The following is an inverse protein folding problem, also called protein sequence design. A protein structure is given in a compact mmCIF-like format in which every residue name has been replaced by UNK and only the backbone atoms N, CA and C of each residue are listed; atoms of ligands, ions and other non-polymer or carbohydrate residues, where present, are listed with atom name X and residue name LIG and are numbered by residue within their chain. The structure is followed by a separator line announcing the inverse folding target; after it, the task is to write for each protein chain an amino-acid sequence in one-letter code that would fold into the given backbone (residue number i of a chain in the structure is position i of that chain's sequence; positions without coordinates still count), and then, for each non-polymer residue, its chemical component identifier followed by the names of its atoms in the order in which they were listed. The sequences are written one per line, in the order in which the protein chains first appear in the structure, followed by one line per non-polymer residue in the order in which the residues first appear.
data_IF_635393060270
#
_entry.id   IF_635393060270
#
_cell.length_a   1.000
_cell.length_b   1.000
_cell.length_c   1.000
_cell.angle_alpha   90.00
_cell.angle_beta   90.00
_cell.angle_gamma   90.00
#
_symmetry.space_group_name_H-M   'P 1'
#
loop_
_entity.id
_entity.type
_entity.pdbx_description
1 polymer ?
#
# COMPACT_ATOMS: atom_id res chain seq x y z
N UNK A 1 -17.08 19.89 0.99
CA UNK A 1 -17.21 18.36 0.70
C UNK A 1 -18.05 17.96 -0.54
N UNK A 2 -17.57 18.08 -1.69
CA UNK A 2 -17.64 17.04 -2.73
C UNK A 2 -18.98 15.83 -2.62
N UNK A 3 -20.41 16.63 -2.74
CA UNK A 3 -21.25 14.92 -2.62
C UNK A 3 -20.47 13.27 -3.07
N UNK A 4 -19.78 13.24 -4.28
CA UNK A 4 -18.95 11.96 -4.68
C UNK A 4 -18.21 11.80 -3.88
N UNK A 5 -17.49 12.60 -3.19
CA UNK A 5 -16.33 12.58 -2.34
C UNK A 5 -16.80 11.50 -0.66
N UNK A 6 -18.26 11.89 -0.66
CA UNK A 6 -18.94 11.83 0.68
C UNK A 6 -19.57 10.59 0.05
N UNK A 7 -19.80 10.12 -1.15
CA UNK A 7 -20.57 8.73 -1.39
C UNK A 7 -19.25 7.83 -1.22
N UNK A 8 -17.81 7.99 -1.73
CA UNK A 8 -17.00 7.17 -2.01
C UNK A 8 -16.12 6.82 -1.07
N UNK A 9 -15.82 7.70 -0.13
CA UNK A 9 -15.03 8.09 1.22
C UNK A 9 -16.46 7.04 2.21
N UNK A 10 -17.92 7.04 1.62
CA UNK A 10 -18.37 6.04 2.64
C UNK A 10 -18.06 5.02 3.27
N UNK A 11 -18.49 4.49 4.52
CA UNK A 11 -18.06 2.84 5.12
C UNK A 11 -19.51 2.45 5.35
N UNK A 12 -20.08 1.23 4.69
CA UNK A 12 -21.13 0.70 5.52
C UNK A 12 -21.18 0.20 7.40
N UNK A 13 -21.97 0.10 7.51
CA UNK A 13 -22.11 -0.40 9.16
C UNK A 13 -20.97 -1.34 9.74
N UNK A 14 -20.74 -1.87 10.44
CA UNK A 14 -19.65 -2.67 11.28
C UNK A 14 -21.21 -3.71 11.53
N UNK A 15 -21.77 -3.78 11.64
CA UNK A 15 -22.91 -4.74 11.59
C UNK A 15 -23.81 -5.51 10.32
N UNK A 16 -23.64 -7.08 9.92
CA UNK A 16 -23.75 -7.10 9.14
C UNK A 16 -24.88 -7.02 8.15
N UNK A 17 -26.19 -6.66 9.15
CA UNK A 17 -27.88 -6.56 9.30
C UNK A 17 -27.98 -5.44 8.29
N UNK A 18 -27.53 -4.78 9.12
CA UNK A 18 -27.28 -3.05 8.97
C UNK A 18 -26.51 -2.97 7.30
N UNK A 19 -25.31 -3.26 7.55
CA UNK A 19 -24.18 -2.77 6.37
C UNK A 19 -25.21 -3.33 5.01
N UNK A 20 -25.64 -4.51 4.94
CA UNK A 20 -26.34 -4.78 4.11
C UNK A 20 -27.45 -4.56 3.72
N UNK A 21 -28.67 -4.06 4.34
CA UNK A 21 -29.17 -3.31 4.37
C UNK A 21 -29.22 -1.50 3.76
N UNK A 22 -28.17 -1.00 4.22
CA UNK A 22 -27.54 0.22 3.62
C UNK A 22 -26.87 -0.14 1.99
N UNK A 23 -26.54 -0.88 1.79
CA UNK A 23 -26.15 -1.17 0.54
C UNK A 23 -26.68 -1.45 -0.23
N UNK A 24 -28.23 -2.09 -0.13
CA UNK A 24 -29.41 -2.42 -0.89
C UNK A 24 -30.23 -0.93 -1.24
N UNK A 25 -29.78 -0.10 0.03
CA UNK A 25 -30.83 1.31 -0.22
C UNK A 25 -29.27 2.12 -0.99
N UNK A 26 -28.24 1.94 -1.43
CA UNK A 26 -27.47 2.45 -2.26
C UNK A 26 -27.74 1.79 -3.26
N UNK A 27 -27.76 0.69 -4.04
CA UNK A 27 -27.97 0.53 -5.23
C UNK A 27 -29.44 0.71 -5.66
N UNK A 28 -30.64 1.03 -5.09
CA UNK A 28 -32.11 1.42 -5.13
C UNK A 28 -31.70 2.69 -5.48
N UNK A 29 -30.85 3.63 -5.00
CA UNK A 29 -30.77 4.95 -4.97
C UNK A 29 -31.62 5.28 -3.89
N UNK A 30 -32.06 4.81 -2.84
CA UNK A 30 -32.89 5.74 -2.04
C UNK A 30 -32.03 6.38 -1.08
N UNK A 31 -30.89 5.79 -0.54
CA UNK A 31 -29.36 6.06 0.26
C UNK A 31 -29.53 8.16 0.16
N UNK A 32 -29.23 8.85 1.09
CA UNK A 32 -29.52 10.29 1.34
C UNK A 32 -28.02 10.75 0.43
N UNK A 33 -26.79 9.67 0.61
CA UNK A 33 -25.63 10.33 -0.14
C UNK A 33 -25.95 10.70 -1.67
N UNK A 34 -26.98 10.26 -2.10
CA UNK A 34 -27.33 10.80 -3.71
C UNK A 34 -27.83 12.12 -3.97
N UNK A 35 -28.22 13.05 -2.18
CA UNK A 35 -29.24 13.61 -2.72
C UNK A 35 -28.40 14.64 -3.85
N UNK A 36 -27.20 14.91 -3.42
CA UNK A 36 -26.53 16.46 -4.20
C UNK A 36 -25.65 15.51 -5.65
N UNK A 37 -25.54 14.52 -6.03
CA UNK A 37 -25.49 13.99 -7.17
C UNK A 37 -25.85 13.84 -8.98
N UNK A 38 -25.64 14.59 -10.12
CA UNK A 38 -26.44 14.98 -10.70
C UNK A 38 -27.17 13.24 -11.24
N UNK A 39 -28.24 13.45 -11.87
CA UNK A 39 -28.96 12.48 -13.16
C UNK A 39 -27.70 11.46 -13.73
N UNK A 40 -27.22 12.06 -14.58
CA UNK A 40 -26.17 11.28 -15.40
C UNK A 40 -24.83 10.49 -14.57
N UNK A 41 -24.19 11.23 -13.45
CA UNK A 41 -23.55 10.35 -12.70
C UNK A 41 -23.53 9.72 -11.78
N UNK A 42 -25.15 9.70 -11.44
CA UNK A 42 -25.89 9.13 -10.17
C UNK A 42 -26.58 7.89 -11.08
N UNK A 43 -26.84 7.85 -12.59
CA UNK A 43 -27.43 6.98 -13.47
C UNK A 43 -25.89 5.50 -13.46
N UNK A 44 -25.10 6.49 -14.07
CA UNK A 44 -23.36 5.86 -13.87
C UNK A 44 -23.23 4.99 -12.68
N UNK A 45 -22.98 5.94 -11.79
CA UNK A 45 -22.77 5.02 -10.90
C UNK A 45 -23.19 3.90 -9.99
N UNK A 46 -24.56 3.82 -10.23
CA UNK A 46 -25.16 2.83 -9.78
C UNK A 46 -25.33 1.65 -10.79
N UNK A 47 -25.34 2.08 -12.38
CA UNK A 47 -24.97 0.83 -12.88
C UNK A 47 -23.72 0.03 -12.39
N UNK A 48 -22.43 0.64 -12.54
CA UNK A 48 -21.42 -0.34 -11.97
C UNK A 48 -21.65 -0.60 -10.41
N UNK A 49 -22.02 -0.06 -9.45
CA UNK A 49 -22.45 -0.79 -8.40
C UNK A 49 -23.31 -1.59 -8.71
N UNK A 50 -24.26 -2.08 -9.68
CA UNK A 50 -25.08 -2.72 -9.69
C UNK A 50 -24.66 -4.44 -10.72
N UNK A 51 -23.42 -4.00 -11.33
CA UNK A 51 -22.42 -4.59 -11.88
C UNK A 51 -22.19 -5.57 -10.68
N UNK A 52 -21.62 -4.94 -9.77
CA UNK A 52 -20.78 -5.44 -8.49
C UNK A 52 -21.77 -6.73 -8.16
N UNK A 53 -22.96 -6.32 -7.71
CA UNK A 53 -23.67 -6.42 -6.68
C UNK A 53 -24.54 -8.11 -7.61
N UNK A 54 -24.43 -7.72 -9.04
CA UNK A 54 -24.77 -8.80 -9.63
C UNK A 54 -23.79 -10.21 -9.35
N UNK A 55 -21.86 -9.54 -9.44
CA UNK A 55 -21.80 -10.69 -9.33
C UNK A 55 -21.21 -11.41 -8.21
N UNK A 56 -21.56 -10.15 -7.09
CA UNK A 56 -22.09 -11.01 -5.56
C UNK A 56 -22.55 -12.30 -5.45
N UNK A 57 -24.27 -11.94 -5.96
CA UNK A 57 -25.27 -12.75 -6.06
C UNK A 57 -24.79 -13.65 -6.52
N UNK A 58 -24.39 -13.98 -8.03
CA UNK A 58 -23.72 -15.16 -8.45
C UNK A 58 -23.18 -16.00 -7.58
N UNK A 59 -22.07 -15.49 -7.34
CA UNK A 59 -21.27 -16.00 -6.18
C UNK A 59 -21.74 -16.63 -4.85
N UNK A 60 -22.89 -15.84 -4.51
CA UNK A 60 -23.42 -16.67 -3.16
C UNK A 60 -23.69 -18.26 -3.22
N UNK A 61 -23.63 -18.73 -1.98
CA UNK A 61 -23.66 -20.29 -1.71
C UNK A 61 -24.33 -20.08 -0.03
N UNK A 62 -24.87 -21.31 -0.18
CA UNK A 62 -25.93 -21.23 0.96
C UNK A 62 -25.10 -20.78 2.31
N UNK A 63 -23.84 -21.57 2.26
CA UNK A 63 -23.01 -21.28 3.36
C UNK A 63 -22.03 -20.03 3.60
N UNK A 64 -21.85 -19.70 2.44
CA UNK A 64 -20.84 -18.58 2.25
C UNK A 64 -21.79 -17.17 1.49
N UNK A 65 -21.65 -16.10 2.07
CA UNK A 65 -22.36 -14.76 1.68
C UNK A 65 -21.51 -13.81 1.66
N UNK A 66 -21.33 -12.97 0.78
CA UNK A 66 -20.75 -11.95 0.80
C UNK A 66 -20.80 -11.18 2.58
N UNK A 67 -20.02 -10.19 3.34
CA UNK A 67 -20.11 -9.97 4.15
C UNK A 67 -19.77 -8.51 3.64
N UNK A 68 -20.73 -7.43 3.97
CA UNK A 68 -20.62 -5.95 3.31
C UNK A 68 -20.28 -5.11 4.87
N UNK A 69 -20.13 -5.80 5.95
CA UNK A 69 -19.59 -4.90 6.97
C UNK A 69 -18.32 -4.68 7.10
N UNK A 70 -17.88 -3.09 7.19
CA UNK A 70 -17.47 -1.93 6.71
C UNK A 70 -16.73 -1.85 5.28
N UNK A 71 -17.74 -2.28 4.28
CA UNK A 71 -17.05 -1.84 2.95
C UNK A 71 -17.25 -0.67 2.34
N UNK A 72 -16.29 -0.17 1.73
CA UNK A 72 -15.77 0.89 1.15
C UNK A 72 -16.54 1.16 0.06
N UNK A 73 -17.65 1.78 0.16
CA UNK A 73 -18.61 2.73 -1.44
C UNK A 73 -17.38 2.81 -2.61
N UNK A 74 -16.91 3.31 -2.59
CA UNK A 74 -15.58 3.55 -3.57
C UNK A 74 -14.37 2.33 -3.90
N UNK A 75 -14.30 1.52 -2.80
CA UNK A 75 -14.13 0.37 -3.50
C UNK A 75 -14.94 -0.50 -4.09
N UNK A 76 -16.14 -0.44 -3.69
CA UNK A 76 -17.20 -1.38 -4.42
C UNK A 76 -17.76 -0.82 -5.84
N UNK A 77 -17.25 0.53 -6.03
CA UNK A 77 -17.13 1.28 -7.71
C UNK A 77 -15.94 0.72 -7.92
N UNK A 78 -14.77 0.97 -7.45
CA UNK A 78 -13.38 0.28 -8.11
C UNK A 78 -14.05 -1.70 -8.96
N UNK A 79 -13.77 -2.12 -8.03
CA UNK A 79 -14.47 -3.53 -8.02
C UNK A 79 -15.10 -3.67 -9.15
N UNK A 80 -16.58 -3.30 -9.23
CA UNK A 80 -17.48 -3.12 -10.11
C UNK A 80 -17.02 -2.62 -11.54
N UNK A 81 -16.59 -1.58 -11.44
CA UNK A 81 -15.70 -0.90 -12.45
C UNK A 81 -14.76 -1.63 -13.63
N UNK A 82 -14.06 -2.24 -12.49
CA UNK A 82 -12.92 -3.23 -12.88
C UNK A 82 -13.26 -4.45 -14.02
N UNK A 83 -14.39 -4.93 -13.05
CA UNK A 83 -15.46 -6.06 -13.40
C UNK A 83 -16.09 -5.96 -14.84
N UNK A 84 -16.68 -4.62 -15.12
CA UNK A 84 -17.40 -3.82 -16.05
C UNK A 84 -16.55 -3.93 -17.36
N UNK A 85 -14.98 -3.54 -17.13
CA UNK A 85 -14.36 -3.09 -18.21
C UNK A 85 -13.34 -3.79 -18.21
N UNK A 86 -13.28 -4.86 -17.51
CA UNK A 86 -12.19 -5.83 -17.20
C UNK A 86 -10.77 -5.11 -17.23
N UNK A 87 -10.59 -4.01 -16.67
CA UNK A 87 -9.42 -3.07 -16.56
C UNK A 87 -9.36 -2.64 -15.42
N UNK A 88 -8.62 -2.47 -13.79
CA UNK A 88 -8.23 -1.81 -13.28
C UNK A 88 -7.83 0.08 -13.86
N UNK A 89 -6.97 -0.49 -14.58
CA UNK A 89 -6.69 1.35 -15.44
C UNK A 89 -8.00 1.69 -15.87
N UNK A 90 -8.77 1.57 -16.23
CA UNK A 90 -9.97 2.10 -16.52
C UNK A 90 -10.96 2.27 -15.38
N UNK A 91 -10.93 1.61 -14.72
CA UNK A 91 -11.79 1.76 -13.49
C UNK A 91 -10.93 2.91 -12.79
N UNK A 92 -9.93 3.27 -12.48
CA UNK A 92 -9.32 4.56 -12.18
C UNK A 92 -9.42 5.65 -13.09
N UNK A 93 -9.21 5.39 -14.61
CA UNK A 93 -9.57 6.56 -15.32
C UNK A 93 -11.39 7.05 -15.17
N UNK A 94 -11.92 5.89 -14.95
CA UNK A 94 -13.78 6.63 -14.74
C UNK A 94 -13.61 6.74 -13.19
N UNK A 95 -13.17 6.96 -12.61
CA UNK A 95 -13.03 6.90 -11.26
C UNK A 95 -12.45 8.55 -11.45
N UNK A 96 -11.44 8.58 -12.01
CA UNK A 96 -10.79 10.45 -12.10
C UNK A 96 -11.80 11.07 -13.06
N UNK A 97 -12.51 10.92 -13.71
CA UNK A 97 -13.37 11.57 -15.00
C UNK A 97 -14.70 12.21 -14.00
N UNK A 98 -15.00 10.84 -13.17
CA UNK A 98 -16.47 11.23 -12.55
C UNK A 98 -16.01 12.18 -11.24
N UNK A 99 -15.17 12.23 -10.24
CA UNK A 99 -14.79 13.25 -9.72
C UNK A 99 -14.24 14.21 -9.92
N UNK A 100 -13.90 14.36 -11.71
CA UNK A 100 -13.38 15.68 -12.15
C UNK A 100 -12.19 15.85 -11.42
N UNK A 101 -10.96 14.83 -11.83
CA UNK A 101 -9.97 15.38 -11.26
C UNK A 101 -9.36 15.48 -12.41
N UNK A 102 -7.98 16.74 -12.35
CA UNK A 102 -7.51 17.76 -13.11
C UNK A 102 -6.37 16.86 -13.66
N UNK A 103 -6.28 16.71 -15.14
CA UNK A 103 -5.34 15.94 -15.85
C UNK A 103 -4.01 16.12 -15.61
N UNK A 104 -3.78 17.52 -14.87
CA UNK A 104 -2.02 17.16 -14.06
C UNK A 104 -1.96 16.34 -13.28
N UNK A 105 -3.24 15.15 -13.03
CA UNK A 105 -2.99 14.57 -11.72
C UNK A 105 -3.16 13.12 -12.11
N UNK A 106 -2.35 12.31 -12.18
CA UNK A 106 -2.58 10.74 -12.94
C UNK A 106 -2.42 9.93 -11.30
N UNK A 107 -3.05 8.98 -11.77
CA UNK A 107 -3.05 7.65 -11.09
C UNK A 107 -2.60 6.22 -11.54
N UNK A 108 -1.82 5.75 -11.41
CA UNK A 108 -1.40 4.75 -12.26
C UNK A 108 -1.36 3.51 -10.84
N UNK A 109 -2.09 1.93 -11.55
CA UNK A 109 -1.41 0.96 -10.24
C UNK A 109 0.20 0.18 -11.05
N UNK A 110 0.85 -0.04 -9.90
CA UNK A 110 2.25 -0.16 -10.32
C UNK A 110 2.31 -1.35 -11.12
N UNK A 111 1.04 -2.34 -10.80
CA UNK A 111 1.35 -3.40 -11.44
C UNK A 111 0.02 -3.42 -12.17
N UNK A 112 0.00 -3.69 -13.57
CA UNK A 112 -1.03 -3.71 -14.75
C UNK A 112 -1.76 -5.32 -14.79
N UNK A 113 -2.34 -5.58 -13.27
CA UNK A 113 -3.04 -7.37 -13.68
C UNK A 113 -4.13 -6.93 -13.23
N UNK A 114 -4.88 -8.07 -13.11
CA UNK A 114 -6.31 -8.24 -12.61
C UNK A 114 -6.09 -9.79 -12.11
N UNK A 115 -4.82 -10.33 -11.94
CA UNK A 115 -4.70 -11.19 -10.80
C UNK A 115 -4.11 -10.30 -9.51
N UNK A 116 -5.06 -10.65 -8.35
CA UNK A 116 -4.27 -11.06 -6.90
C UNK A 116 -2.88 -11.17 -7.14
N UNK A 117 -1.54 -10.30 -6.57
CA UNK A 117 -0.44 -10.12 -6.14
C UNK A 117 -0.47 -10.51 -4.88
N UNK A 118 0.57 -10.99 -4.28
CA UNK A 118 0.89 -10.99 -2.61
C UNK A 118 2.02 -10.53 -2.56
N UNK A 119 2.68 -10.44 -1.35
CA UNK A 119 4.07 -9.65 -0.99
C UNK A 119 4.83 -10.82 0.23
N UNK A 120 5.46 -11.01 0.03
CA UNK A 120 6.41 -11.39 1.46
C UNK A 120 7.21 -11.09 1.89
N UNK A 121 7.86 -11.00 3.51
CA UNK A 121 8.94 -10.44 4.12
C UNK A 121 9.75 -11.50 4.64
N UNK A 122 11.16 -11.08 4.39
CA UNK A 122 11.96 -12.07 5.09
C UNK A 122 12.78 -11.13 6.30
N UNK A 123 12.54 -11.71 7.24
CA UNK A 123 13.18 -11.24 8.31
C UNK A 123 15.06 -11.42 8.69
N UNK A 124 16.01 -11.13 9.83
CA UNK A 124 16.88 -10.60 9.98
C UNK A 124 17.61 -12.00 10.80
N UNK A 125 16.42 -12.90 11.33
CA UNK A 125 16.64 -14.36 12.09
C UNK A 125 16.70 -15.23 11.14
N UNK A 126 16.06 -15.43 9.64
CA UNK A 126 16.00 -16.30 8.65
C UNK A 126 14.38 -16.71 8.09
N UNK A 127 13.49 -15.75 9.24
CA UNK A 127 12.14 -16.22 9.26
C UNK A 127 11.11 -15.87 7.57
N UNK A 128 9.98 -16.09 7.59
CA UNK A 128 9.62 -15.36 6.86
C UNK A 128 8.04 -15.20 7.30
N UNK A 129 7.25 -13.93 6.57
CA UNK A 129 6.07 -13.73 6.84
C UNK A 129 5.11 -13.32 5.84
N UNK A 130 4.30 -14.30 5.13
CA UNK A 130 3.73 -14.18 4.01
C UNK A 130 2.20 -12.90 3.74
N UNK A 131 1.94 -12.64 3.19
CA UNK A 131 0.76 -11.47 3.51
C UNK A 131 1.00 -9.89 3.43
N UNK A 132 0.51 -9.20 3.03
CA UNK A 132 0.64 -7.78 3.40
C UNK A 132 -0.19 -7.32 4.86
N UNK A 133 -1.17 -8.17 4.85
CA UNK A 133 -1.66 -7.78 6.34
C UNK A 133 -1.50 -8.51 7.56
N UNK A 134 -0.22 -9.79 7.17
CA UNK A 134 0.35 -10.70 8.35
C UNK A 134 1.96 -9.74 8.67
N UNK A 135 2.73 -9.28 7.61
CA UNK A 135 3.51 -7.89 7.77
C UNK A 135 2.92 -6.81 8.46
N UNK A 136 1.99 -5.76 8.33
CA UNK A 136 1.60 -4.99 8.62
C UNK A 136 0.89 -5.01 10.45
N UNK A 137 -0.22 -5.96 10.03
CA UNK A 137 -1.50 -5.59 11.14
C UNK A 137 -1.92 -7.13 11.24
N UNK A 138 -1.24 -8.06 11.52
CA UNK A 138 -1.51 -9.28 12.10
C UNK A 138 -2.73 -9.49 12.33
N UNK A 139 -3.76 -10.09 12.33
CA UNK A 139 -5.38 -10.42 12.91
C UNK A 139 -4.83 -11.86 14.15
N UNK A 140 -3.51 -12.39 13.91
CA UNK A 140 -3.45 -13.21 14.46
C UNK A 140 -1.87 -14.11 14.10
N UNK A 141 -0.74 -14.66 15.52
CA UNK A 141 0.48 -14.52 15.03
C UNK A 141 0.93 -15.12 13.48
N UNK A 142 1.93 -15.08 12.95
CA UNK A 142 2.59 -14.52 11.86
C UNK A 142 3.54 -15.44 11.72
N UNK A 143 4.12 -16.71 12.16
CA UNK A 143 5.30 -17.04 12.02
C UNK A 143 4.78 -18.29 11.17
N UNK A 144 5.12 -18.79 10.08
CA UNK A 144 5.22 -20.01 9.20
C UNK A 144 5.76 -20.64 10.58
N UNK A 145 5.46 -21.88 10.30
CA UNK A 145 5.98 -23.12 11.10
C UNK A 145 7.21 -23.38 10.01
N UNK A 146 8.19 -24.24 10.38
CA UNK A 146 9.92 -24.44 9.92
C UNK A 146 9.61 -25.35 9.16
N UNK A 147 8.20 -26.52 9.13
CA UNK A 147 8.50 -27.77 8.75
C UNK A 147 7.93 -27.41 7.45
N UNK A 148 8.72 -28.38 6.50
CA UNK A 148 8.17 -28.59 5.26
C UNK A 148 7.03 -30.41 5.26
N UNK A 149 6.83 -30.53 6.60
CA UNK A 149 5.72 -31.68 7.05
C UNK A 149 3.98 -31.15 6.08
N UNK A 150 3.93 -31.74 5.21
CA UNK A 150 1.95 -31.83 4.60
C UNK A 150 0.93 -31.27 6.03
N UNK A 151 0.97 -30.12 5.73
CA UNK A 151 -0.54 -29.45 6.07
C UNK A 151 -0.76 -30.21 6.39
N UNK A 152 -1.70 -30.32 7.42
CA UNK A 152 -2.64 -31.61 8.07
C UNK A 152 -3.74 -31.09 7.05
N UNK A 153 -4.21 -32.66 6.28
CA UNK A 153 -5.45 -32.46 5.23
C UNK A 153 -6.66 -31.53 5.98
N UNK A 154 -6.95 -30.85 5.51
CA UNK A 154 -7.99 -29.66 5.27
C UNK A 154 -9.24 -30.88 5.61
N UNK A 155 -9.89 -30.64 6.32
CA UNK A 155 -11.26 -31.44 6.30
C UNK A 155 -11.81 -31.15 5.22
N UNK A 156 -13.03 -32.11 4.59
CA UNK A 156 -14.02 -31.25 3.99
C UNK A 156 -14.73 -30.09 4.25
N UNK A 157 -14.93 -29.83 6.01
CA UNK A 157 -15.27 -28.69 6.18
C UNK A 157 -14.39 -27.83 6.57
N UNK A 158 -13.30 -28.22 6.33
CA UNK A 158 -12.56 -26.46 5.74
C UNK A 158 -12.14 -26.08 4.93
N UNK A 159 -12.58 -26.82 3.58
CA UNK A 159 -12.79 -26.53 2.00
C UNK A 159 -14.06 -25.65 1.63
N UNK A 160 -15.17 -25.57 2.54
CA UNK A 160 -16.53 -25.03 2.50
C UNK A 160 -16.19 -23.96 2.92
N UNK A 161 -15.37 -23.50 4.24
CA UNK A 161 -14.72 -22.20 4.58
C UNK A 161 -14.01 -21.50 3.59
N UNK A 162 -13.51 -21.89 2.75
CA UNK A 162 -12.58 -20.99 1.45
C UNK A 162 -13.56 -20.58 0.69
N UNK A 163 -13.18 -19.43 0.68
CA UNK A 163 -13.69 -18.26 -0.37
C UNK A 163 -13.51 -19.05 -1.87
N UNK A 164 -14.11 -18.79 -2.54
CA UNK A 164 -14.21 -19.71 -4.08
C UNK A 164 -13.47 -18.41 -5.21
N UNK A 165 -13.09 -17.31 -4.40
CA UNK A 165 -12.34 -16.29 -5.01
C UNK A 165 -10.73 -16.74 -5.21
N UNK A 166 -10.50 -17.79 -4.16
CA UNK A 166 -9.50 -18.22 -3.93
C UNK A 166 -9.06 -19.19 -4.69
N UNK A 167 -7.77 -19.14 -6.22
CA UNK A 167 -7.63 -20.74 -6.75
C UNK A 167 -7.23 -21.42 -6.18
N UNK A 168 -7.67 -23.36 -6.32
CA UNK A 168 -7.41 -23.87 -5.80
C UNK A 168 -6.14 -24.48 -4.98
N UNK A 169 -5.23 -24.74 -4.38
CA UNK A 169 -4.24 -25.58 -3.79
C UNK A 169 -3.74 -23.08 -3.20
N UNK A 170 -4.26 -22.15 -3.45
CA UNK A 170 -3.18 -21.16 -3.06
C UNK A 170 -3.06 -21.34 -1.45
N UNK A 171 -2.36 -20.82 -0.50
CA UNK A 171 -1.38 -20.39 0.84
C UNK A 171 -3.06 -20.22 1.79
N UNK A 172 -3.23 -21.02 2.51
CA UNK A 172 -4.27 -20.74 3.65
C UNK A 172 -4.29 -19.24 4.32
N UNK A 173 -3.27 -19.17 4.32
CA UNK A 173 -2.80 -17.77 5.28
C UNK A 173 -3.28 -16.15 4.38
N UNK A 174 -3.63 -16.84 2.70
CA UNK A 174 -4.08 -15.70 2.10
C UNK A 174 -5.44 -15.53 1.66
N UNK A 175 -5.77 -16.64 2.34
CA UNK A 175 -7.29 -17.00 1.91
C UNK A 175 -8.46 -16.39 3.34
N UNK A 176 -7.41 -15.37 4.05
CA UNK A 176 -8.59 -15.20 5.25
C UNK A 176 -8.88 -13.80 5.01
N UNK A 177 -10.50 -13.78 5.68
CA UNK A 177 -10.99 -12.36 5.42
C UNK A 177 -10.47 -11.49 6.29
N UNK A 178 -9.64 -10.30 5.81
CA UNK A 178 -9.57 -9.30 6.78
C UNK A 178 -10.72 -7.93 6.81
N UNK A 179 -11.50 -8.47 7.76
CA UNK A 179 -12.34 -7.66 8.10
C UNK A 179 -12.18 -6.18 9.24
N UNK A 180 -11.14 -7.24 9.84
CA UNK A 180 -11.21 -6.03 11.01
C UNK A 180 -9.51 -5.55 11.20
N UNK A 181 -9.31 -4.45 10.99
CA UNK A 181 -7.83 -3.74 10.81
C UNK A 181 -7.84 -3.13 12.13
N UNK A 182 -6.89 -3.42 13.26
CA UNK A 182 -6.60 -2.81 14.43
C UNK A 182 -4.95 -2.09 14.39
N UNK A 183 -4.65 -1.02 13.93
CA UNK A 183 -3.04 -0.05 14.45
C UNK A 183 -2.60 -0.24 15.53
N UNK A 184 -4.23 -0.47 16.56
CA UNK A 184 -3.65 0.29 18.14
C UNK A 184 -2.90 -0.74 19.29
N UNK A 185 -2.56 -1.69 18.65
CA UNK A 185 -2.05 -3.13 19.60
C UNK A 185 -1.09 -4.05 18.52
N UNK A 186 -0.31 -3.32 17.64
CA UNK A 186 1.23 -3.76 16.90
C UNK A 186 1.95 -4.45 18.19
N UNK A 187 1.97 -6.07 18.36
CA UNK A 187 2.93 -6.92 18.70
C UNK A 187 4.35 -6.29 18.00
N UNK A 188 5.75 -6.38 18.45
CA UNK A 188 6.47 -6.09 17.53
C UNK A 188 7.11 -7.71 16.73
N UNK A 189 8.03 -7.25 15.52
CA UNK A 189 8.55 -8.45 14.75
C UNK A 189 9.25 -9.00 15.66
N UNK A 190 10.03 -10.45 15.69
CA UNK A 190 11.28 -10.82 16.48
C UNK A 190 12.12 -10.09 15.57
N UNK A 191 12.25 -9.99 14.72
CA UNK A 191 13.51 -9.29 14.01
C UNK A 191 13.09 -8.26 13.01
N UNK A 192 14.48 -7.75 12.46
CA UNK A 192 13.97 -6.39 11.22
C UNK A 192 13.68 -7.47 10.12
N UNK A 193 12.72 -6.55 9.03
CA UNK A 193 12.69 -7.15 8.17
C UNK A 193 14.10 -6.27 7.01
N UNK A 194 14.58 -7.75 6.22
CA UNK A 194 15.67 -7.32 5.47
C UNK A 194 15.40 -7.53 4.37
N UNK A 195 14.15 -8.24 3.29
CA UNK A 195 13.77 -7.82 2.34
C UNK A 195 11.92 -8.31 2.25
N UNK A 196 11.73 -7.65 1.30
CA UNK A 196 10.29 -8.00 0.53
C UNK A 196 10.36 -8.25 -1.00
N UNK A 197 9.74 -9.30 -1.04
CA UNK A 197 9.19 -10.10 -2.41
C UNK A 197 7.92 -10.11 -2.92
N UNK A 198 7.78 -10.33 -4.29
CA UNK A 198 5.99 -10.51 -4.80
C UNK A 198 6.37 -12.08 -5.06
N UNK A 199 4.64 -13.18 -4.22
CA UNK A 199 4.69 -13.91 -4.10
C UNK A 199 3.31 -14.71 -5.36
N UNK A 200 3.52 -15.70 -6.00
CA UNK A 200 2.00 -16.31 -6.80
C UNK A 200 0.89 -16.69 -5.31
N UNK A 201 -0.32 -17.05 -5.52
CA UNK A 201 -0.83 -17.54 -4.36
C UNK A 201 -0.57 -18.55 -3.65
N UNK A 202 0.68 -19.61 -4.62
CA UNK A 202 1.51 -20.56 -4.15
C UNK A 202 2.26 -20.53 -3.25
N UNK A 203 2.67 -19.18 -3.06
CA UNK A 203 3.92 -19.14 -2.41
C UNK A 203 5.27 -18.59 -3.12
N UNK A 204 5.20 -18.94 -4.05
CA UNK A 204 6.34 -18.95 -4.95
C UNK A 204 6.70 -17.68 -5.73
N UNK A 205 8.11 -16.78 -5.18
CA UNK A 205 8.63 -15.58 -5.59
C UNK A 205 8.18 -15.58 -6.96
N UNK A 206 7.68 -14.21 -7.43
CA UNK A 206 7.58 -14.04 -8.79
C UNK A 206 7.98 -12.40 -8.89
N UNK A 207 8.35 -12.20 -10.06
CA UNK A 207 8.43 -10.77 -10.99
C UNK A 207 7.49 -10.32 -12.06
N UNK A 208 6.40 -9.93 -10.94
CA UNK A 208 5.40 -9.20 -12.24
C UNK A 208 6.45 -7.79 -12.56
N UNK A 209 5.63 -7.71 -13.88
CA UNK A 209 6.21 -6.64 -14.89
C UNK A 209 5.68 -5.20 -14.16
N UNK A 210 6.55 -4.00 -13.86
CA UNK A 210 6.11 -2.97 -13.74
C UNK A 210 4.87 -2.45 -15.12
N UNK A 211 4.25 -1.58 -14.64
CA UNK A 211 3.20 -0.88 -16.12
C UNK A 211 3.88 0.03 -15.93
N UNK A 212 3.96 -0.02 -17.69
CA UNK A 212 4.90 1.03 -18.44
C UNK A 212 4.76 2.64 -18.19
N UNK A 213 3.38 2.44 -17.87
CA UNK A 213 2.61 4.11 -18.05
C UNK A 213 3.96 4.53 -16.61
N UNK A 214 3.92 3.99 -15.16
CA UNK A 214 5.10 4.06 -14.49
C UNK A 214 5.94 4.69 -14.78
N UNK A 215 6.62 3.99 -15.58
CA UNK A 215 8.51 3.66 -15.93
C UNK A 215 8.34 5.18 -16.83
N UNK A 216 7.34 5.25 -17.75
CA UNK A 216 6.90 6.47 -18.46
C UNK A 216 6.73 8.24 -17.69
N UNK A 217 6.24 7.58 -17.12
CA UNK A 217 5.92 8.76 -15.72
C UNK A 217 7.19 9.00 -14.70
N UNK A 218 7.99 7.84 -14.52
CA UNK A 218 9.64 8.49 -13.92
C UNK A 218 10.59 8.97 -14.87
N UNK A 219 10.51 8.59 -16.45
CA UNK A 219 11.25 9.32 -17.50
C UNK A 219 10.98 10.13 -17.63
N UNK A 220 9.51 10.91 -17.72
CA UNK A 220 9.42 12.27 -17.70
C UNK A 220 9.08 13.32 -16.47
N UNK A 221 9.85 12.62 -15.15
CA UNK A 221 9.70 13.60 -13.79
C UNK A 221 11.06 14.07 -13.86
N UNK A 222 11.01 15.28 -13.11
CA UNK A 222 12.32 15.86 -12.38
C UNK A 222 12.22 15.57 -10.84
N UNK A 223 11.16 15.42 -10.47
CA UNK A 223 11.18 15.18 -8.96
C UNK A 223 10.40 13.91 -8.62
N UNK A 224 10.81 12.85 -7.69
CA UNK A 224 10.25 11.84 -7.39
C UNK A 224 10.58 11.51 -5.96
N UNK A 225 8.91 11.52 -5.18
CA UNK A 225 8.54 12.08 -3.66
C UNK A 225 8.34 10.52 -3.26
N UNK A 226 9.39 9.83 -2.36
CA UNK A 226 8.29 8.39 -1.88
C UNK A 226 7.84 9.71 -0.23
N UNK A 227 6.49 9.55 -0.46
CA UNK A 227 5.75 9.89 0.52
C UNK A 227 5.56 8.96 1.72
N UNK A 228 5.22 10.01 2.72
CA UNK A 228 4.65 9.50 3.66
C UNK A 228 3.56 7.90 3.71
N UNK A 229 4.40 6.63 4.49
CA UNK A 229 3.68 5.49 3.89
C UNK A 229 4.87 4.21 5.02
N UNK A 230 4.16 3.33 5.48
CA UNK A 230 4.47 2.02 5.93
C UNK A 230 5.69 1.57 4.86
N UNK A 231 7.25 1.42 5.42
CA UNK A 231 8.17 0.99 4.65
C UNK A 231 7.90 -0.02 3.59
N UNK A 232 7.63 -0.66 3.74
CA UNK A 232 7.87 -2.53 3.66
C UNK A 232 6.14 -3.02 3.24
N UNK A 233 5.54 -2.15 3.21
CA UNK A 233 4.27 -2.70 2.74
C UNK A 233 3.40 -2.03 1.81
N UNK A 234 4.02 -0.28 1.74
CA UNK A 234 3.36 0.72 0.97
C UNK A 234 4.64 0.96 -0.39
N UNK A 235 6.20 1.63 0.10
CA UNK A 235 6.82 2.26 -0.53
C UNK A 235 7.40 1.30 -1.34
N UNK A 236 8.21 -0.21 -0.66
CA UNK A 236 9.06 -0.98 -1.43
C UNK A 236 8.46 -1.69 -2.28
N UNK A 237 7.07 -2.37 -1.79
CA UNK A 237 6.64 -2.92 -2.70
C UNK A 237 6.47 -2.22 -4.73
N UNK A 238 6.57 -0.94 -4.47
CA UNK A 238 6.33 -0.10 -5.80
C UNK A 238 7.77 -0.43 -6.56
N UNK A 239 8.78 -0.47 -5.79
CA UNK A 239 10.48 0.02 -5.58
C UNK A 239 11.08 -1.55 -6.51
N UNK A 240 10.48 -2.63 -5.73
CA UNK A 240 11.02 -3.96 -6.15
C UNK A 240 10.89 -4.56 -7.04
N UNK A 241 9.75 -3.19 -8.40
CA UNK A 241 9.32 -3.78 -9.69
C UNK A 241 10.46 -3.76 -10.65
N UNK A 242 10.58 -4.35 -11.48
CA UNK A 242 11.86 -4.46 -12.45
C UNK A 242 11.53 -2.94 -13.29
N UNK A 243 12.78 -2.26 -13.08
CA UNK A 243 13.43 -0.82 -14.17
C UNK A 243 12.83 0.40 -13.28
N UNK A 244 11.79 0.09 -11.95
CA UNK A 244 11.80 1.31 -11.15
C UNK A 244 12.78 1.50 -10.49
N UNK A 245 13.99 1.16 -9.91
CA UNK A 245 14.70 1.68 -9.61
C UNK A 245 16.26 2.36 -10.14
N UNK A 246 16.27 1.90 -11.43
CA UNK A 246 16.81 2.15 -12.55
C UNK A 246 15.90 3.80 -13.20
N UNK A 247 15.09 3.41 -13.38
CA UNK A 247 14.47 4.67 -13.73
C UNK A 247 14.45 6.10 -12.68
N UNK A 248 14.25 5.58 -11.67
CA UNK A 248 14.22 6.60 -10.37
C UNK A 248 16.30 7.37 -10.48
N UNK A 249 16.73 6.21 -10.40
CA UNK A 249 18.44 7.13 -10.62
C UNK A 249 18.53 7.39 -11.59
N UNK A 250 17.75 7.73 -12.80
CA UNK A 250 17.87 8.49 -13.68
C UNK A 250 18.41 9.70 -13.28
N UNK A 251 19.41 10.42 -14.26
CA UNK A 251 19.52 12.27 -14.23
C UNK A 251 18.79 12.80 -14.45
N UNK A 252 17.68 12.20 -15.29
CA UNK A 252 16.58 13.16 -15.06
C UNK A 252 15.62 13.53 -13.87
N UNK A 253 15.52 12.57 -12.65
CA UNK A 253 15.58 12.76 -11.58
C UNK A 253 16.52 13.67 -10.89
N UNK A 254 16.31 15.21 -10.83
CA UNK A 254 16.82 15.92 -10.03
C UNK A 254 17.12 15.30 -8.32
N UNK A 255 15.47 15.36 -8.18
CA UNK A 255 15.30 15.31 -6.66
C UNK A 255 14.63 14.06 -6.46
N UNK A 256 14.98 13.30 -5.32
CA UNK A 256 14.42 11.99 -4.97
C UNK A 256 14.04 12.46 -3.39
N UNK A 257 13.00 12.37 -3.08
CA UNK A 257 12.98 13.15 -2.10
C UNK A 257 11.99 11.96 -0.95
N UNK A 258 12.45 11.45 0.24
CA UNK A 258 12.11 11.02 1.18
C UNK A 258 11.14 11.75 2.35
N UNK A 259 10.23 11.18 2.77
CA UNK A 259 9.90 12.04 3.80
C UNK A 259 9.18 10.85 4.67
N UNK A 260 10.20 10.79 5.73
CA UNK A 260 9.99 9.95 6.89
C UNK A 260 8.47 9.98 7.80
N UNK A 261 8.32 8.58 7.85
CA UNK A 261 7.24 8.80 9.18
C UNK A 261 6.70 9.40 10.24
N UNK A 262 6.00 10.00 10.60
CA UNK A 262 6.15 10.41 12.17
C UNK A 262 6.12 9.59 13.01
N UNK A 263 5.99 8.63 12.92
CA UNK A 263 6.12 7.24 13.83
C UNK A 263 6.50 5.65 13.41
N UNK A 264 7.21 5.06 13.61
CA UNK A 264 7.84 3.82 13.69
C UNK A 264 6.77 2.99 13.89
N UNK A 265 6.23 1.87 12.97
CA UNK A 265 5.30 1.15 13.29
C UNK A 265 6.18 -0.64 13.13
N UNK A 266 5.39 -1.39 13.54
CA UNK A 266 5.34 -3.21 13.82
C UNK A 266 6.90 -3.36 12.66
N UNK A 267 6.87 -3.01 11.10
CA UNK A 267 7.70 -3.38 10.19
C UNK A 267 9.07 -2.51 10.11
N UNK A 268 8.71 -1.32 10.89
CA UNK A 268 10.42 -0.46 11.02
C UNK A 268 10.31 -0.95 12.59
N UNK A 269 10.58 -1.81 13.33
CA UNK A 269 10.99 -2.29 14.21
C UNK A 269 11.47 -3.40 14.57
N UNK A 270 12.30 -4.08 16.00
CA UNK A 270 11.32 -4.21 16.30
C UNK A 270 11.54 -3.35 17.62
N UNK A 271 11.20 -2.56 19.10
CA UNK A 271 11.46 -1.55 19.79
C UNK A 271 12.54 -1.69 20.41
N UNK A 272 13.76 -2.62 20.13
CA UNK A 272 14.64 -2.97 20.78
C UNK A 272 15.57 -3.06 20.08
N UNK A 273 15.24 -2.75 18.65
CA UNK A 273 16.30 -2.28 17.78
C UNK A 273 15.62 -2.32 16.50
N UNK A 274 14.97 -0.57 16.82
CA UNK A 274 14.47 0.12 15.79
C UNK A 274 15.17 1.35 15.03
N UNK A 275 14.34 0.96 13.39
CA UNK A 275 15.05 1.22 12.51
C UNK A 275 14.73 3.24 12.50
N UNK A 276 16.54 3.56 12.17
CA UNK A 276 16.73 5.10 11.96
C UNK A 276 15.73 5.14 10.40
N UNK A 277 16.70 7.05 10.13
CA UNK A 277 16.32 7.38 8.99
C UNK A 277 17.56 6.87 7.86
N UNK A 278 18.12 6.09 8.40
CA UNK A 278 19.89 6.02 7.51
C UNK A 278 19.15 4.52 7.20
N UNK A 279 18.59 3.82 7.62
CA UNK A 279 18.09 2.06 7.81
C UNK A 279 17.05 2.51 6.79
N UNK A 280 15.66 3.75 6.60
CA UNK A 280 15.18 3.69 5.70
C UNK A 280 15.50 4.02 4.27
N UNK A 281 17.00 4.94 4.09
CA UNK A 281 17.75 5.06 3.29
C UNK A 281 18.22 3.61 2.78
N UNK A 282 18.57 3.36 3.38
CA UNK A 282 18.91 1.83 3.07
C UNK A 282 18.57 0.75 2.15
N UNK A 283 17.32 0.52 2.91
CA UNK A 283 16.14 -0.21 2.69
C UNK A 283 15.56 0.19 1.14
N UNK A 284 15.44 1.38 1.31
CA UNK A 284 14.70 2.33 -0.34
C UNK A 284 15.68 1.57 -1.42
N UNK A 285 17.17 1.99 -0.88
CA UNK A 285 18.08 1.64 -2.43
C UNK A 285 18.26 0.61 -2.54
N UNK A 286 18.62 -0.06 -1.59
CA UNK A 286 18.54 -2.18 -1.61
C UNK A 286 16.87 -2.07 -2.55
N UNK A 287 15.80 -2.05 -2.08
CA UNK A 287 14.76 -2.19 -2.85
C UNK A 287 14.91 -1.57 -4.52
N UNK A 288 15.34 -0.42 -4.53
CA UNK A 288 15.52 0.03 -6.10
C UNK A 288 16.76 -0.84 -7.01
N UNK A 289 17.63 -1.52 -6.08
CA UNK A 289 18.76 -2.40 -6.44
C UNK A 289 18.10 -3.85 -6.47
N UNK A 290 17.16 -4.22 -6.19
CA UNK A 290 16.90 -5.57 -5.44
C UNK A 290 16.34 -6.73 -7.08
N UNK A 291 15.89 -6.21 -8.08
CA UNK A 291 15.75 -6.59 -9.68
C UNK A 291 17.29 -6.31 -10.53
N UNK A 292 17.97 -5.76 -10.30
CA UNK A 292 18.80 -5.83 -10.93
C UNK A 292 19.44 -7.02 -11.36
N UNK A 293 20.72 -7.65 -12.51
CA UNK A 293 20.75 -8.92 -12.65
C UNK A 293 21.95 -9.28 -11.08
N UNK A 294 21.91 -10.91 -10.64
CA UNK A 294 22.77 -10.97 -10.17
C UNK A 294 24.34 -10.93 -10.51
N UNK A 295 25.23 -10.00 -10.15
CA UNK A 295 26.97 -9.85 -11.38
C UNK A 295 27.32 -8.30 -11.58
N UNK A 296 26.57 -6.88 -10.65
CA UNK A 296 27.21 -6.27 -10.21
C UNK A 296 28.23 -6.29 -8.52
N UNK A 297 28.76 -5.86 -9.01
CA UNK A 297 30.17 -6.72 -8.01
C UNK A 297 29.94 -5.94 -6.69
N UNK A 298 30.85 -6.77 -6.08
CA UNK A 298 31.06 -5.99 -4.20
C UNK A 298 31.52 -4.84 -4.32
N UNK A 299 30.46 -3.40 -4.16
CA UNK A 299 30.54 -2.47 -3.94
C UNK A 299 31.48 -2.17 -2.53
N UNK A 300 32.65 -1.57 -2.19
CA UNK A 300 33.26 -1.04 -1.65
C UNK A 300 32.16 0.15 -0.70
N UNK A 301 32.74 0.48 0.35
CA UNK A 301 31.37 1.55 1.18
C UNK A 301 31.91 2.52 0.83
N UNK A 302 32.76 3.33 -0.20
CA UNK A 302 32.77 4.42 -1.02
C UNK A 302 31.13 4.37 -2.15
N UNK A 303 31.30 3.23 -2.52
CA UNK A 303 30.49 2.89 -3.44
C UNK A 303 28.92 2.65 -3.18
N UNK A 304 28.96 2.22 -2.08
CA UNK A 304 27.75 2.12 -1.31
C UNK A 304 26.95 3.43 -0.52
N UNK A 305 27.76 4.04 -0.16
CA UNK A 305 27.50 5.08 -0.84
C UNK A 305 27.06 6.76 -1.47
N UNK A 306 27.69 6.32 -2.52
CA UNK A 306 27.41 6.43 -4.17
C UNK A 306 25.85 5.87 -4.26
N UNK A 307 25.90 4.98 -3.77
CA UNK A 307 24.54 3.85 -4.51
C UNK A 307 23.35 4.83 -3.50
N UNK A 308 23.40 4.98 -2.49
CA UNK A 308 22.46 5.60 -1.49
C UNK A 308 22.08 7.25 -2.15
N UNK A 309 22.32 7.81 -2.51
CA UNK A 309 22.49 9.26 -2.90
C UNK A 309 21.77 8.95 -4.31
N UNK A 310 22.04 8.19 -4.97
CA UNK A 310 21.43 7.99 -6.46
C UNK A 310 19.99 7.58 -6.32
N UNK A 311 19.26 7.08 -5.34
CA UNK A 311 18.52 6.58 -4.79
C UNK A 311 17.36 7.77 -3.91
N UNK A 312 18.13 8.55 -3.12
CA UNK A 312 17.60 9.40 -2.32
C UNK A 312 18.68 10.65 -2.47
N UNK A 313 18.12 11.92 -2.55
CA UNK A 313 19.05 12.96 -2.46
C UNK A 313 18.58 14.07 -1.60
N UNK A 314 16.97 13.89 -1.11
CA UNK A 314 16.93 14.95 0.07
C UNK A 314 15.67 13.93 1.15
N UNK A 315 16.07 14.23 2.60
CA UNK A 315 15.05 13.59 3.60
C UNK A 315 14.10 14.46 4.21
N UNK A 316 13.45 14.33 4.30
CA UNK A 316 12.18 15.26 5.48
C UNK A 316 11.39 14.35 6.25
N UNK A 317 12.05 15.05 7.88
CA UNK A 317 11.58 14.45 8.84
C UNK A 317 11.04 15.46 9.80
N UNK A 318 10.48 14.80 10.96
CA UNK A 318 9.67 15.63 12.23
C UNK A 318 10.54 15.23 13.07
N UNK A 319 10.57 15.73 14.35
CA UNK A 319 10.77 15.56 15.23
C UNK A 319 9.64 15.02 16.36
N UNK A 320 9.97 13.67 17.05
CA UNK A 320 9.09 13.35 17.88
C UNK A 320 8.66 12.14 18.57
N UNK A 321 7.90 12.31 19.89
CA UNK A 321 8.20 10.89 20.27
C UNK A 321 7.58 9.96 19.45
N UNK A 322 8.79 8.41 18.97
CA UNK A 322 8.68 7.61 18.48
C UNK A 322 8.48 7.40 16.57
N UNK A 323 8.66 8.98 16.21
CA UNK A 323 9.52 9.18 14.90
C UNK A 323 10.88 8.30 15.14
N UNK A 324 11.61 8.34 13.70
CA UNK A 324 13.04 7.48 13.34
C UNK A 324 13.89 8.50 13.79
N UNK A 325 14.85 7.99 14.66
CA UNK A 325 16.13 9.06 14.68
C UNK A 325 16.99 9.37 13.91
N UNK A 326 17.46 10.80 13.36
CA UNK A 326 17.98 11.39 12.08
C UNK A 326 19.42 11.74 12.83
N UNK A 327 20.01 10.78 12.41
CA UNK A 327 21.69 11.69 12.10
C UNK A 327 21.71 12.39 10.98
N UNK A 328 21.48 14.05 10.90
CA UNK A 328 21.92 15.00 10.20
C UNK A 328 23.24 14.95 9.66
N UNK A 329 24.03 15.41 10.54
CA UNK A 329 25.66 14.65 10.16
C UNK A 329 26.14 13.50 9.32
N UNK A 330 25.30 12.29 9.68
CA UNK A 330 26.15 11.55 9.25
C UNK A 330 25.40 11.19 7.82
N UNK A 331 23.95 11.34 7.74
CA UNK A 331 23.30 11.69 5.89
C UNK A 331 23.70 12.74 5.32
N UNK A 332 24.13 14.00 5.72
CA UNK A 332 24.47 14.83 5.33
C UNK A 332 26.15 14.81 4.48
N UNK A 333 26.71 13.77 5.61
CA UNK A 333 27.93 13.34 4.75
C UNK A 333 28.10 12.37 3.65
N UNK A 334 27.08 11.73 3.38
CA UNK A 334 26.70 10.79 2.44
C UNK A 334 26.09 11.78 1.51
N UNK A 335 25.65 13.11 1.23
CA UNK A 335 25.23 14.06 0.28
C UNK A 335 23.74 13.64 0.16
N UNK A 336 23.09 13.43 1.52
CA UNK A 336 21.59 13.61 1.62
C UNK A 336 21.51 14.37 2.12
N UNK A 337 20.53 15.86 1.89
CA UNK A 337 20.35 16.90 2.43
C UNK A 337 19.10 16.43 3.25
N UNK A 338 18.94 17.21 4.45
CA UNK A 338 18.18 16.63 5.61
C UNK A 338 17.28 17.97 5.92
N UNK A 339 16.09 17.74 6.00
CA UNK A 339 15.08 19.54 6.07
C UNK A 339 14.18 18.34 7.65
N UNK A 340 14.39 19.42 8.16
CA UNK A 340 13.40 19.39 9.66
C UNK A 340 12.21 20.22 9.00
N UNK A 341 10.95 19.38 9.23
CA UNK A 341 9.60 20.05 9.03
C UNK A 341 9.01 20.15 10.28
N UNK A 342 8.08 21.18 10.87
CA UNK A 342 7.12 21.52 11.48
C UNK A 342 6.38 20.06 11.97
N UNK A 343 6.03 19.72 13.06
CA UNK A 343 4.90 18.80 13.39
C UNK A 343 4.08 19.42 14.16
N UNK A 344 2.83 18.79 14.02
CA UNK A 344 1.17 18.85 14.67
C UNK A 344 1.37 17.70 15.56
N UNK A 345 0.80 17.96 16.80
CA UNK A 345 -0.30 17.17 17.45
C UNK A 345 -1.48 17.33 17.62
N UNK A 346 -2.62 16.27 16.63
CA UNK A 346 -3.42 15.72 16.08
C UNK A 346 -4.47 14.76 17.00
N UNK A 347 -5.75 15.02 17.67
CA UNK A 347 -6.33 14.51 18.23
C UNK A 347 -7.20 13.17 17.18
N UNK A 348 -7.03 11.65 17.58
CA UNK A 348 -7.75 10.74 16.79
C UNK A 348 -7.93 9.86 17.70
N UNK A 349 -9.19 9.45 17.91
CA UNK A 349 -9.73 8.50 18.75
C UNK A 349 -9.60 8.66 20.08
N UNK A 350 -8.95 7.79 21.12
CA UNK A 350 -8.82 7.59 21.85
C UNK A 350 -7.38 8.25 22.63
N UNK A 351 -6.28 9.02 21.49
CA UNK A 351 -5.02 9.51 21.77
C UNK A 351 -4.73 10.79 20.49
N UNK A 352 -3.38 10.77 20.60
CA UNK A 352 -3.04 12.10 20.46
C UNK A 352 -1.62 11.41 19.57
N UNK A 353 -1.85 11.86 17.99
CA UNK A 353 -0.81 11.37 17.12
C UNK A 353 -0.01 12.86 16.27
N UNK A 354 1.21 12.74 15.98
CA UNK A 354 1.88 13.57 15.58
C UNK A 354 1.86 13.36 13.89
N UNK A 355 1.64 14.96 13.46
CA UNK A 355 1.43 14.85 12.11
C UNK A 355 2.52 15.57 11.44
N UNK A 356 2.67 15.71 10.15
CA UNK A 356 3.55 17.15 9.84
C UNK A 356 2.37 18.16 9.61
N UNK A 357 3.33 19.07 9.70
CA UNK A 357 2.20 20.10 9.54
C UNK A 357 2.01 20.59 7.70
N UNK A 358 0.77 20.54 7.78
CA UNK A 358 0.91 20.88 6.10
C UNK A 358 1.21 21.82 5.12
N UNK A 359 1.50 23.20 5.70
CA UNK A 359 1.51 24.36 5.15
C UNK A 359 3.67 24.26 4.87
N UNK A 360 3.79 23.69 6.47
CA UNK A 360 5.34 23.71 6.41
C UNK A 360 5.88 22.76 5.37
N UNK A 361 5.23 21.72 5.03
CA UNK A 361 5.66 20.18 4.30
C UNK A 361 5.58 21.09 2.72
N UNK A 362 4.78 21.79 2.67
CA UNK A 362 4.32 22.01 1.46
C UNK A 362 5.27 23.20 1.04
N UNK A 363 5.43 24.03 1.62
CA UNK A 363 6.96 24.79 1.55
C UNK A 363 8.17 24.22 1.58
N UNK A 364 8.22 22.96 2.19
CA UNK A 364 9.33 22.48 1.97
C UNK A 364 10.09 21.68 1.02
N UNK A 365 8.67 20.88 0.11
CA UNK A 365 8.62 20.22 -0.73
C UNK A 365 8.88 21.29 -2.26
N UNK A 366 8.34 22.52 -2.09
CA UNK A 366 8.20 23.65 -3.45
C UNK A 366 10.10 24.09 -3.05
N UNK A 367 10.27 24.45 -1.95
CA UNK A 367 11.60 25.24 -1.67
C UNK A 367 12.88 23.95 -2.47
N UNK A 368 12.46 22.76 -1.90
CA UNK A 368 13.39 21.82 -2.69
C UNK A 368 13.68 21.69 -4.49
N UNK A 369 11.74 21.57 -4.85
CA UNK A 369 11.35 21.44 -6.20
C UNK A 369 11.97 23.08 -7.12
N UNK A 370 12.20 24.16 -6.55
CA UNK A 370 12.79 24.76 -6.87
C UNK A 370 13.94 25.50 -7.27
N UNK A 371 14.54 24.57 -6.27
CA UNK A 371 16.44 24.76 -6.57
C UNK A 371 17.04 23.76 -7.07
#
# INVERSE_FOLDING_TARGET
MSALKSLFEHRLPSDPAKARMEWLDIIETRHLLWGFISSPKRELIRSILNTLNLEIVKRARPNSGFDFSRASIGNMFLTGARIFSGSLESAIYLLSVLCSIPTTVSVLPAINSNFTHHISAGLADGTSITGQVNISHPSAPTALPDDTLVAPALTAADHDRIEDANLPGSLPVLRRQHIAFSKAQEEDLPSRIQRVWYINPYGHEIWPNVNDKVLTALQSSTTVIYSIGSLFTSIIPSLILRGVGTAIDSPSVRHKILILNAKLDRETGPRRDPMTAIDFVVAIAAACTQTEAPGSESVGEGGRQLGLRRHISHLLYLEGKGAPEVDVEGLEGLGIKCVRVAGRLVEEGKGVSLRYEEAALGEALEGIIGS
#
